data_IF_899144475910
#
_entry.id   IF_899144475910
#
_cell.length_a   1.000
_cell.length_b   1.000
_cell.length_c   1.000
_cell.angle_alpha   90.00
_cell.angle_beta   90.00
_cell.angle_gamma   90.00
#
_symmetry.space_group_name_H-M   'P 1'
#
loop_
_entity.id
_entity.type
_entity.pdbx_description
1 polymer ?
#
# COMPACT_ATOMS: atom_id res chain seq x y z
N UNK A 1 2.27 0.98 -29.71
CA UNK A 1 3.14 2.12 -29.99
C UNK A 1 3.40 1.86 -27.97
N UNK A 2 5.55 1.44 -28.08
CA UNK A 2 6.23 1.29 -26.41
C UNK A 2 6.13 2.93 -26.23
N UNK A 3 5.22 2.82 -25.29
CA UNK A 3 4.79 4.35 -24.28
C UNK A 3 6.50 4.13 -23.56
N UNK A 4 7.65 4.96 -24.12
CA UNK A 4 8.66 5.08 -22.66
C UNK A 4 8.28 5.92 -21.46
N UNK A 5 7.77 5.66 -20.32
CA UNK A 5 7.08 5.94 -19.49
C UNK A 5 8.73 6.10 -18.60
N UNK A 6 9.09 7.48 -18.46
CA UNK A 6 10.34 8.00 -17.41
C UNK A 6 10.00 7.35 -16.07
N UNK A 7 10.96 7.54 -15.11
CA UNK A 7 10.27 7.17 -14.19
C UNK A 7 9.69 9.31 -13.03
N UNK A 8 11.15 9.82 -13.82
CA UNK A 8 10.06 11.07 -13.03
C UNK A 8 8.60 11.79 -13.63
N UNK A 9 8.00 11.06 -15.14
CA UNK A 9 7.12 11.20 -15.56
C UNK A 9 6.06 10.66 -14.40
N UNK A 10 6.70 9.36 -13.84
CA UNK A 10 5.37 8.41 -13.01
C UNK A 10 5.43 9.03 -11.02
N UNK A 11 6.60 9.81 -11.39
CA UNK A 11 6.48 10.75 -9.96
C UNK A 11 5.66 11.79 -9.72
N UNK A 12 5.69 12.29 -11.42
CA UNK A 12 4.94 13.57 -11.14
C UNK A 12 3.21 12.95 -11.59
N UNK A 13 3.13 12.15 -12.12
CA UNK A 13 1.54 11.44 -12.01
C UNK A 13 1.05 11.14 -10.80
N UNK A 14 1.87 10.23 -9.86
CA UNK A 14 1.71 10.08 -9.21
C UNK A 14 1.27 11.37 -7.58
N UNK A 15 2.31 12.25 -7.81
CA UNK A 15 2.14 13.36 -6.79
C UNK A 15 0.64 13.73 -7.65
N UNK A 16 0.42 13.99 -8.52
CA UNK A 16 -1.18 14.92 -9.26
C UNK A 16 -1.79 13.66 -8.65
N UNK A 17 -2.41 12.43 -9.04
CA UNK A 17 -3.30 11.87 -8.00
C UNK A 17 -3.63 11.61 -6.62
N UNK A 18 -2.56 11.19 -6.05
CA UNK A 18 -2.38 11.08 -4.11
C UNK A 18 -2.36 12.43 -3.76
N UNK A 19 -1.51 13.71 -3.80
CA UNK A 19 -1.39 14.63 -3.66
C UNK A 19 0.60 14.45 -2.97
N UNK A 20 1.03 15.94 -2.94
CA UNK A 20 2.04 16.26 -2.10
C UNK A 20 2.26 15.63 -0.63
N UNK A 21 1.37 15.21 -0.27
CA UNK A 21 1.37 14.37 1.39
C UNK A 21 2.16 12.80 1.13
N UNK A 22 2.37 12.46 -0.01
CA UNK A 22 2.51 10.93 -0.05
C UNK A 22 3.89 11.03 -0.46
N UNK A 23 5.14 10.65 0.30
CA UNK A 23 6.26 10.09 0.05
C UNK A 23 6.87 9.17 -1.03
N UNK A 24 6.48 9.31 -2.05
CA UNK A 24 6.29 8.23 -3.56
C UNK A 24 8.25 8.22 -3.41
N UNK A 25 8.50 6.68 -2.92
CA UNK A 25 9.93 6.35 -2.96
C UNK A 25 9.57 5.02 -4.13
N UNK A 26 10.51 4.65 -4.96
CA UNK A 26 11.03 3.72 -5.62
C UNK A 26 10.28 2.53 -5.03
N UNK A 27 10.31 1.84 -3.90
CA UNK A 27 9.49 0.78 -3.55
C UNK A 27 7.85 0.81 -3.29
N UNK A 28 7.49 2.29 -3.14
CA UNK A 28 5.78 2.78 -3.28
C UNK A 28 5.32 1.96 -4.74
N UNK A 29 5.97 2.16 -5.61
CA UNK A 29 5.84 2.16 -6.65
C UNK A 29 5.40 -0.10 -7.05
N UNK A 30 6.19 -0.32 -6.43
CA UNK A 30 6.31 -1.75 -6.26
C UNK A 30 4.83 -2.17 -5.25
N UNK A 31 4.43 -1.32 -4.57
CA UNK A 31 3.37 -1.62 -4.08
C UNK A 31 2.27 -1.23 -4.39
N UNK A 32 2.12 -0.06 -4.92
CA UNK A 32 0.97 0.32 -5.38
C UNK A 32 -0.28 -0.32 -6.64
N UNK A 33 -1.19 -0.57 -5.82
CA UNK A 33 -1.74 -1.29 -6.47
C UNK A 33 -3.27 -0.49 -7.57
N UNK A 34 -3.55 -1.49 -8.42
CA UNK A 34 -4.72 -0.34 -9.39
C UNK A 34 -6.12 0.09 -8.92
N UNK A 35 -6.24 -0.89 -7.45
CA UNK A 35 -7.56 -0.61 -6.48
C UNK A 35 -7.50 1.24 -6.20
N UNK A 36 -6.17 1.33 -5.55
CA UNK A 36 -5.67 2.14 -4.64
C UNK A 36 -5.34 3.77 -5.90
N UNK A 37 -4.79 3.43 -6.81
CA UNK A 37 -4.91 4.41 -7.97
C UNK A 37 -6.31 4.73 -8.31
N UNK A 38 -7.40 3.77 -8.76
CA UNK A 38 -8.56 3.91 -9.06
C UNK A 38 -9.27 4.96 -7.68
N UNK A 39 -9.21 4.73 -6.75
CA UNK A 39 -10.04 5.59 -5.67
C UNK A 39 -9.67 6.74 -5.16
N UNK A 40 -8.28 6.96 -5.14
CA UNK A 40 -7.32 8.31 -5.38
C UNK A 40 -7.92 9.26 -6.24
N UNK A 41 -7.94 8.50 -7.79
CA UNK A 41 -8.64 9.33 -9.09
C UNK A 41 -9.73 9.80 -9.11
N UNK A 42 -10.72 8.66 -8.82
CA UNK A 42 -12.53 9.11 -8.57
C UNK A 42 -12.14 9.97 -7.21
N UNK A 43 -11.56 10.12 -6.25
CA UNK A 43 -11.98 11.33 -5.26
C UNK A 43 -11.01 12.38 -5.85
N UNK A 44 -9.74 12.94 -6.71
CA UNK A 44 -9.45 13.67 -6.90
C UNK A 44 -10.80 14.42 -8.02
N UNK A 45 -11.30 13.51 -9.20
CA UNK A 45 -12.20 13.86 -9.71
C UNK A 45 -13.75 14.66 -9.45
N UNK A 46 -14.06 13.76 -8.15
CA UNK A 46 -15.13 14.55 -7.21
C UNK A 46 -14.71 15.66 -6.54
N UNK A 47 -13.25 15.93 -5.95
CA UNK A 47 -12.87 17.41 -5.52
C UNK A 47 -12.62 18.38 -6.47
N UNK A 48 -12.29 18.02 -8.25
CA UNK A 48 -11.60 19.18 -9.06
C UNK A 48 -12.80 18.73 -10.44
N UNK A 49 -14.28 18.42 -10.48
CA UNK A 49 -15.05 18.12 -11.63
C UNK A 49 -15.62 19.38 -11.71
N UNK A 50 -15.68 20.26 -13.36
CA UNK A 50 -16.24 21.18 -13.33
C UNK A 50 -17.67 21.77 -13.50
N UNK A 51 -18.37 20.63 -13.32
CA UNK A 51 -19.65 20.63 -13.08
C UNK A 51 -20.13 21.40 -11.50
N UNK A 52 -19.42 20.88 -10.38
CA UNK A 52 -19.50 21.60 -9.02
C UNK A 52 -19.36 23.06 -9.03
N UNK A 53 -18.87 23.84 -10.38
CA UNK A 53 -18.96 25.27 -10.04
C UNK A 53 -19.59 25.37 -11.27
N UNK A 54 -21.17 25.66 -11.33
CA UNK A 54 -21.40 25.94 -12.79
C UNK A 54 -21.97 27.26 -12.70
N UNK A 55 -20.80 28.40 -12.00
CA UNK A 55 -21.73 29.92 -12.29
C UNK A 55 -20.28 30.32 -12.44
N UNK A 56 -19.29 30.33 -12.64
CA UNK A 56 -18.00 30.75 -12.46
C UNK A 56 -17.45 30.87 -13.27
N UNK A 57 -16.57 32.73 -13.21
CA UNK A 57 -16.40 33.23 -14.91
C UNK A 57 -15.20 32.31 -15.61
N UNK A 58 -15.25 32.95 -17.17
CA UNK A 58 -14.67 32.14 -18.10
C UNK A 58 -13.22 31.71 -18.27
N UNK A 59 -12.33 32.67 -17.61
CA UNK A 59 -11.15 32.28 -17.36
C UNK A 59 -10.78 31.10 -16.21
N UNK A 60 -12.01 31.35 -14.94
CA UNK A 60 -12.12 29.84 -14.07
C UNK A 60 -11.67 28.87 -14.49
N UNK A 61 -12.49 28.96 -15.59
CA UNK A 61 -13.49 27.48 -15.92
C UNK A 61 -12.05 26.94 -17.01
N UNK A 62 -11.41 27.95 -17.62
CA UNK A 62 -9.87 27.27 -18.35
C UNK A 62 -9.30 26.33 -17.59
N UNK A 63 -8.82 27.64 -16.37
CA UNK A 63 -8.08 26.60 -15.58
C UNK A 63 -8.55 25.18 -15.05
N UNK A 64 -9.48 25.29 -14.33
CA UNK A 64 -10.03 24.09 -14.02
C UNK A 64 -10.05 22.96 -15.25
N UNK A 65 -10.47 23.44 -16.53
CA UNK A 65 -10.31 22.09 -16.97
C UNK A 65 -9.16 21.64 -18.00
N UNK A 66 -7.77 22.44 -17.56
CA UNK A 66 -6.75 22.31 -17.53
C UNK A 66 -6.06 21.37 -16.68
N UNK A 67 -6.65 21.57 -15.31
CA UNK A 67 -6.27 20.59 -13.77
C UNK A 67 -6.77 19.55 -14.23
N UNK A 68 -8.63 19.04 -14.51
CA UNK A 68 -9.14 17.90 -14.74
C UNK A 68 -8.08 17.41 -15.80
N UNK A 69 -7.91 17.96 -17.24
CA UNK A 69 -6.86 17.33 -18.10
C UNK A 69 -5.59 16.60 -17.55
N UNK A 70 -4.77 17.32 -16.87
CA UNK A 70 -3.65 17.09 -16.08
C UNK A 70 -3.61 15.44 -15.56
N UNK A 71 -5.12 15.93 -15.03
CA UNK A 71 -5.52 14.60 -13.49
C UNK A 71 -6.02 13.40 -13.80
N UNK A 72 -6.29 13.57 -15.85
CA UNK A 72 -6.71 12.69 -16.27
C UNK A 72 -5.41 12.13 -16.99
N UNK A 73 -4.38 12.77 -17.63
CA UNK A 73 -3.25 11.99 -18.06
C UNK A 73 -2.67 11.51 -17.54
N UNK A 74 -2.22 12.15 -15.96
CA UNK A 74 -1.47 11.40 -14.80
C UNK A 74 -2.19 10.11 -14.56
N UNK A 75 -3.28 9.31 -14.81
CA UNK A 75 -4.52 8.36 -14.15
C UNK A 75 -3.91 7.46 -15.41
N UNK A 76 -4.00 7.96 -16.53
CA UNK A 76 -3.44 7.09 -17.79
C UNK A 76 -1.90 6.62 -17.82
N UNK A 77 -1.01 7.77 -17.08
CA UNK A 77 0.17 7.45 -17.31
C UNK A 77 0.57 5.93 -16.24
N UNK A 78 -0.14 6.29 -15.16
CA UNK A 78 -0.49 5.00 -13.88
C UNK A 78 -0.45 4.27 -14.20
N UNK A 79 -1.69 3.56 -15.38
CA UNK A 79 -2.55 2.51 -16.03
C UNK A 79 -1.58 2.41 -16.73
N UNK A 80 -1.17 2.86 -17.74
CA UNK A 80 0.32 2.28 -18.37
C UNK A 80 1.44 1.82 -17.40
N UNK A 81 1.47 2.05 -16.65
CA UNK A 81 3.01 1.30 -15.49
C UNK A 81 2.65 0.61 -15.07
N UNK A 82 1.01 -0.17 -14.53
CA UNK A 82 0.58 -0.98 -14.24
C UNK A 82 0.72 -1.81 -15.50
N UNK A 83 0.47 -1.86 -16.64
CA UNK A 83 0.01 -2.61 -17.69
C UNK A 83 1.75 -3.17 -18.51
N UNK A 84 2.73 -1.89 -18.42
CA UNK A 84 4.35 -2.33 -17.72
C UNK A 84 4.55 -3.10 -16.82
N UNK A 85 4.49 -3.15 -15.67
CA UNK A 85 5.29 -3.86 -14.98
C UNK A 85 4.18 -5.25 -14.97
N UNK A 86 3.03 -5.54 -15.57
CA UNK A 86 2.36 -7.08 -15.32
C UNK A 86 2.43 -7.37 -16.41
N UNK A 87 3.37 -6.51 -17.44
CA UNK A 87 3.84 -7.45 -18.35
C UNK A 87 5.46 -7.75 -18.50
N UNK A 88 5.96 -7.51 -17.50
CA UNK A 88 7.69 -8.01 -16.83
C UNK A 88 8.73 -6.86 -17.49
N UNK A 89 7.93 -6.22 -18.08
CA UNK A 89 9.12 -5.22 -19.28
C UNK A 89 9.59 -3.38 -18.53
N UNK A 90 9.08 -3.70 -17.06
CA UNK A 90 9.65 -2.76 -16.44
C UNK A 90 10.74 -2.81 -15.36
N UNK A 91 11.82 -2.38 -16.13
CA UNK A 91 13.12 -2.45 -15.85
C UNK A 91 13.03 -1.20 -14.85
N UNK A 92 13.12 -0.55 -13.55
CA UNK A 92 13.66 0.69 -13.53
C UNK A 92 15.16 0.88 -13.40
N UNK A 93 15.94 2.43 -13.97
CA UNK A 93 17.36 2.36 -14.20
C UNK A 93 17.77 1.73 -12.87
N UNK A 94 19.01 0.45 -13.24
CA UNK A 94 19.15 0.01 -12.16
C UNK A 94 20.93 1.34 -12.15
N UNK A 95 20.47 2.16 -11.13
CA UNK A 95 21.51 2.77 -10.32
C UNK A 95 22.89 1.82 -9.80
N UNK A 96 23.87 1.24 -10.22
CA UNK A 96 24.48 0.26 -9.70
C UNK A 96 24.65 0.75 -8.03
N UNK A 97 23.86 0.38 -6.96
CA UNK A 97 24.13 0.20 -5.32
C UNK A 97 25.43 -0.35 -5.49
N UNK A 98 26.87 0.09 -4.98
CA UNK A 98 27.70 -0.42 -4.76
C UNK A 98 27.67 -1.33 -3.05
N UNK A 99 28.67 -2.49 -2.83
CA UNK A 99 28.54 -3.03 -1.59
C UNK A 99 28.81 -1.66 -0.89
N UNK A 100 28.40 -1.03 0.46
CA UNK A 100 28.89 -0.47 1.16
C UNK A 100 29.14 -1.04 2.13
N UNK A 101 30.51 -1.53 2.39
CA UNK A 101 30.86 -2.28 3.75
C UNK A 101 30.67 -0.82 4.82
N UNK A 102 29.68 -1.24 5.97
CA UNK A 102 30.13 -0.13 6.87
C UNK A 102 29.90 -1.12 8.07
N UNK A 103 30.82 -1.13 9.10
CA UNK A 103 31.34 -1.27 10.52
C UNK A 103 30.02 -0.87 11.20
N UNK A 104 29.99 -1.52 12.07
CA UNK A 104 29.33 -1.63 13.08
C UNK A 104 30.03 -1.06 14.01
N UNK A 105 29.38 0.42 15.09
CA UNK A 105 30.05 0.61 15.99
C UNK A 105 28.80 1.13 16.43
N UNK A 106 27.74 0.23 17.62
CA UNK A 106 26.84 0.81 18.26
C UNK A 106 27.34 1.88 19.20
N UNK A 107 25.96 2.83 18.74
CA UNK A 107 25.95 3.70 20.01
C UNK A 107 24.47 4.14 20.29
N UNK A 108 23.84 3.81 21.59
CA UNK A 108 22.59 3.76 21.70
C UNK A 108 22.45 5.68 21.79
N UNK A 109 21.78 6.07 20.25
CA UNK A 109 21.00 7.11 20.33
C UNK A 109 20.04 7.18 20.65
N UNK A 110 19.60 7.94 21.92
CA UNK A 110 17.98 8.05 21.83
C UNK A 110 17.09 8.97 21.06
N UNK A 111 16.31 8.02 20.35
CA UNK A 111 15.41 9.24 19.15
C UNK A 111 14.38 10.12 20.21
N UNK A 112 15.27 11.56 20.03
CA UNK A 112 14.47 12.20 20.89
C UNK A 112 13.24 13.01 19.19
N UNK A 113 12.57 12.23 19.40
CA UNK A 113 11.30 13.40 18.56
C UNK A 113 11.26 14.60 17.97
N UNK A 114 11.63 15.34 17.55
CA UNK A 114 11.20 16.90 16.81
C UNK A 114 10.25 16.50 15.50
N UNK A 115 9.25 16.77 16.22
CA UNK A 115 7.87 17.02 15.05
C UNK A 115 7.85 18.34 14.40
N UNK A 116 7.90 17.80 13.33
CA UNK A 116 7.75 18.56 12.10
C UNK A 116 6.78 19.67 12.05
N UNK A 117 6.66 21.41 12.29
CA UNK A 117 5.43 22.31 12.07
C UNK A 117 5.35 22.35 10.34
N UNK A 118 3.69 22.01 10.29
CA UNK A 118 3.68 22.48 8.82
C UNK A 118 2.29 21.44 8.05
N UNK A 119 0.70 20.79 8.62
CA UNK A 119 -0.08 21.58 8.03
C UNK A 119 -0.14 21.00 6.44
N UNK A 120 -1.63 20.00 6.06
CA UNK A 120 -3.10 20.49 6.75
C UNK A 120 -3.79 18.96 7.29
N UNK A 121 -4.92 19.16 8.19
CA UNK A 121 -5.84 19.54 8.50
C UNK A 121 -7.34 19.31 7.96
N UNK A 122 -7.16 17.80 7.42
CA UNK A 122 -9.01 17.57 6.79
C UNK A 122 -9.48 16.08 8.56
N UNK A 123 -8.39 15.90 9.68
CA UNK A 123 -8.63 15.31 10.27
C UNK A 123 -8.70 15.74 12.12
N UNK A 124 -9.17 17.17 11.89
CA UNK A 124 -9.15 18.47 13.07
C UNK A 124 -10.55 17.62 13.82
N UNK A 125 -9.84 16.50 14.03
CA UNK A 125 -10.79 16.34 15.80
C UNK A 125 -10.20 14.61 16.10
N UNK A 126 -10.01 14.40 17.43
CA UNK A 126 -9.88 13.22 17.99
C UNK A 126 -10.75 12.16 17.99
N UNK A 127 -11.78 12.18 16.58
CA UNK A 127 -12.73 11.23 16.56
C UNK A 127 -12.20 9.93 16.24
N UNK A 128 -12.13 8.97 17.33
CA UNK A 128 -12.29 7.55 16.85
C UNK A 128 -13.25 7.12 16.04
N UNK A 129 -12.94 6.77 14.51
CA UNK A 129 -13.99 6.49 13.78
C UNK A 129 -15.13 5.35 14.20
N UNK A 130 -16.80 5.32 14.24
CA UNK A 130 -17.36 4.39 14.92
C UNK A 130 -17.62 3.25 13.99
N UNK A 131 -16.39 2.96 13.75
CA UNK A 131 -16.41 1.26 13.09
C UNK A 131 -15.15 0.21 13.49
N UNK A 132 -15.34 -0.55 13.09
CA UNK A 132 -14.51 -1.37 13.39
C UNK A 132 -13.23 -0.80 12.61
N UNK A 133 -11.65 -1.12 13.54
CA UNK A 133 -10.60 -0.63 12.82
C UNK A 133 -9.61 -1.70 12.98
N UNK A 134 -8.54 -1.78 12.06
CA UNK A 134 -7.24 -2.16 12.26
C UNK A 134 -6.55 -1.90 13.03
N UNK A 135 -5.42 -2.40 13.89
CA UNK A 135 -4.95 -1.74 15.20
C UNK A 135 -3.96 -0.79 14.66
N UNK A 136 -3.30 -0.95 13.32
CA UNK A 136 -2.34 0.35 12.84
C UNK A 136 -3.08 1.65 12.64
N UNK A 137 -4.48 1.82 12.10
CA UNK A 137 -5.15 2.77 11.87
C UNK A 137 -5.84 3.13 13.36
N UNK A 138 -6.01 2.31 14.13
CA UNK A 138 -6.68 2.48 15.83
C UNK A 138 -5.57 3.56 16.14
N UNK A 139 -4.27 3.12 16.39
CA UNK A 139 -3.60 3.96 16.79
C UNK A 139 -2.91 5.24 16.35
N UNK A 140 -2.93 5.12 14.63
CA UNK A 140 -3.20 6.23 14.17
C UNK A 140 -4.09 7.15 14.36
N UNK A 141 -5.42 6.60 14.53
CA UNK A 141 -6.62 8.04 14.78
C UNK A 141 -6.11 8.55 15.88
N UNK A 142 -5.52 7.59 17.24
CA UNK A 142 -5.45 7.98 18.62
C UNK A 142 -4.20 8.90 18.87
N UNK A 143 -3.40 9.26 17.45
CA UNK A 143 -2.16 10.38 17.39
C UNK A 143 -0.60 9.57 18.14
N UNK A 144 -0.57 8.19 18.44
CA UNK A 144 0.47 7.89 19.07
C UNK A 144 1.33 6.94 17.97
N UNK A 145 0.71 7.19 16.41
CA UNK A 145 1.65 7.01 15.56
C UNK A 145 1.50 7.83 15.01
N UNK A 146 2.48 8.10 13.60
CA UNK A 146 2.30 9.40 12.26
C UNK A 146 1.71 8.38 11.22
N UNK A 147 1.50 8.99 9.86
CA UNK A 147 0.93 8.47 8.78
C UNK A 147 2.76 7.39 8.20
N UNK A 148 3.95 8.36 8.46
CA UNK A 148 4.77 7.77 8.11
C UNK A 148 4.98 6.30 8.69
N UNK A 149 5.03 5.80 10.42
CA UNK A 149 5.25 4.91 10.72
C UNK A 149 4.20 4.36 10.38
N UNK A 150 2.77 4.26 10.37
CA UNK A 150 2.08 3.54 10.14
C UNK A 150 2.31 2.88 8.71
N UNK A 151 2.88 3.10 7.58
CA UNK A 151 3.25 3.15 6.54
C UNK A 151 4.51 2.07 6.73
N UNK A 152 5.35 2.56 7.39
CA UNK A 152 6.79 1.64 7.70
C UNK A 152 6.68 0.52 8.31
N UNK A 153 5.72 0.05 9.36
CA UNK A 153 4.88 -1.05 9.58
C UNK A 153 4.44 -1.99 8.57
N UNK A 154 3.61 -0.83 8.01
CA UNK A 154 3.09 -1.82 7.10
C UNK A 154 3.80 -2.44 6.18
N UNK A 155 4.75 -2.14 5.45
CA UNK A 155 5.92 -2.30 4.58
C UNK A 155 6.72 -3.66 5.33
N UNK A 156 7.25 -3.22 6.60
CA UNK A 156 7.93 -4.03 7.25
C UNK A 156 7.00 -5.78 7.08
N UNK A 157 5.50 -5.53 7.65
CA UNK A 157 4.55 -6.77 7.52
C UNK A 157 4.47 -7.36 6.70
N UNK A 158 4.74 -6.43 5.60
CA UNK A 158 4.27 -7.27 4.17
C UNK A 158 5.81 -7.79 3.43
N UNK A 159 7.29 -7.40 3.77
CA UNK A 159 8.32 -8.04 3.58
C UNK A 159 8.68 -9.27 4.16
N UNK A 160 8.10 -9.44 5.21
CA UNK A 160 8.08 -11.31 5.64
C UNK A 160 7.08 -12.23 5.19
N UNK A 161 6.06 -11.55 4.10
CA UNK A 161 5.50 -12.68 3.23
C UNK A 161 5.68 -13.06 2.06
N UNK A 162 6.42 -14.02 2.11
CA UNK A 162 7.25 -14.67 0.70
C UNK A 162 5.99 -14.94 -0.37
N UNK A 163 6.33 -14.69 -1.45
CA UNK A 163 5.48 -15.31 -2.76
C UNK A 163 4.62 -16.29 -2.72
N UNK A 164 3.67 -17.19 -3.04
CA UNK A 164 2.99 -18.42 -2.74
C UNK A 164 4.03 -19.68 -4.12
N UNK A 165 4.63 -18.82 -5.36
CA UNK A 165 5.19 -19.12 -6.02
C UNK A 165 6.99 -19.55 -5.79
N UNK A 166 7.23 -18.39 -5.22
CA UNK A 166 8.55 -18.68 -4.25
C UNK A 166 8.89 -20.45 -3.34
N UNK A 167 7.35 -20.24 -2.76
CA UNK A 167 7.61 -21.39 -1.92
C UNK A 167 7.25 -22.77 -1.97
N UNK A 168 6.26 -22.44 -3.11
CA UNK A 168 6.35 -23.79 -3.87
C UNK A 168 7.29 -24.10 -4.63
N UNK A 169 8.08 -23.54 -5.00
CA UNK A 169 9.50 -24.04 -6.07
C UNK A 169 10.29 -24.58 -5.09
N UNK A 170 10.65 -23.49 -4.00
CA UNK A 170 11.34 -24.41 -2.83
C UNK A 170 11.01 -25.81 -2.22
N UNK A 171 9.78 -25.83 -2.44
CA UNK A 171 9.27 -26.93 -2.18
C UNK A 171 9.00 -28.12 -3.01
N UNK A 172 9.70 -27.43 -4.14
CA UNK A 172 9.59 -28.66 -5.54
C UNK A 172 8.33 -29.05 -5.56
N UNK A 173 7.07 -28.57 -5.45
CA UNK A 173 6.03 -28.53 -5.69
C UNK A 173 5.32 -28.12 -7.20
N UNK A 174 6.24 -27.07 -7.42
CA UNK A 174 6.63 -26.37 -9.03
C UNK A 174 7.76 -26.13 -9.33
N UNK A 175 7.50 -25.80 -10.25
CA UNK A 175 9.19 -25.77 -11.40
C UNK A 175 9.00 -24.13 -12.04
N UNK A 176 10.08 -23.93 -12.44
CA UNK A 176 10.07 -22.11 -12.82
C UNK A 176 9.13 -22.16 -14.37
N UNK A 177 9.25 -22.82 -14.97
CA UNK A 177 8.04 -22.84 -16.32
C UNK A 177 6.83 -22.82 -15.68
N UNK A 178 6.39 -23.86 -14.56
CA UNK A 178 5.27 -24.33 -14.07
C UNK A 178 4.87 -22.53 -13.77
N UNK A 179 5.72 -22.03 -12.63
CA UNK A 179 5.37 -20.49 -12.16
C UNK A 179 5.44 -19.74 -13.04
N UNK A 180 5.65 -19.31 -14.17
CA UNK A 180 5.43 -18.57 -15.22
C UNK A 180 4.35 -18.37 -15.88
N UNK A 181 3.83 -20.25 -16.27
CA UNK A 181 2.78 -20.49 -17.27
C UNK A 181 1.44 -19.94 -16.15
N UNK A 182 1.62 -20.03 -15.08
CA UNK A 182 0.76 -19.37 -14.19
C UNK A 182 0.74 -17.85 -14.16
N UNK A 183 1.96 -17.48 -13.80
CA UNK A 183 1.59 -15.89 -14.13
C UNK A 183 1.04 -15.37 -15.28
N UNK A 184 1.69 -16.33 -16.58
CA UNK A 184 1.06 -15.69 -17.80
C UNK A 184 -0.14 -16.02 -18.14
N UNK A 185 -1.14 -16.72 -17.27
CA UNK A 185 -2.05 -17.12 -17.59
C UNK A 185 -2.98 -15.47 -17.58
N UNK A 186 -4.45 -15.00 -18.62
CA UNK A 186 -4.75 -13.84 -18.60
C UNK A 186 -6.38 -14.04 -18.80
N UNK A 187 -7.06 -13.70 -17.17
CA UNK A 187 -8.78 -14.13 -16.83
C UNK A 187 -9.05 -14.82 -16.13
N UNK A 188 -10.22 -14.71 -15.28
CA UNK A 188 -10.67 -15.62 -14.49
C UNK A 188 -9.68 -16.12 -13.46
N UNK A 189 -9.52 -15.90 -12.38
CA UNK A 189 -8.91 -16.63 -10.90
C UNK A 189 -7.69 -15.52 -10.61
N UNK A 190 -8.42 -14.49 -10.14
CA UNK A 190 -7.50 -13.08 -10.06
C UNK A 190 -6.02 -13.23 -9.14
N UNK A 191 -5.70 -14.44 -8.40
CA UNK A 191 -4.80 -15.07 -6.94
C UNK A 191 -3.91 -15.63 -7.89
N UNK A 192 -2.62 -16.06 -7.72
CA UNK A 192 -1.66 -17.05 -8.30
C UNK A 192 -2.12 -18.69 -7.67
N UNK A 193 -2.84 -18.41 -6.61
CA UNK A 193 -2.93 -20.24 -6.34
C UNK A 193 -4.61 -20.36 -6.54
N UNK A 194 -5.27 -19.45 -6.95
CA UNK A 194 -6.39 -20.02 -7.50
C UNK A 194 -5.94 -20.76 -9.13
N UNK A 195 -5.01 -19.42 -9.98
CA UNK A 195 -4.75 -20.15 -11.20
C UNK A 195 -4.12 -21.49 -11.05
N UNK A 196 -3.32 -21.62 -9.99
CA UNK A 196 -2.05 -23.40 -9.92
C UNK A 196 -3.12 -23.97 -10.07
N UNK A 197 -3.94 -24.23 -8.78
CA UNK A 197 -5.53 -24.78 -8.85
C UNK A 197 -5.77 -25.43 -9.91
N UNK A 198 -6.51 -24.46 -10.49
CA UNK A 198 -7.30 -24.85 -11.83
C UNK A 198 -6.81 -25.22 -13.15
N UNK A 199 -5.27 -25.09 -13.00
CA UNK A 199 -4.32 -25.86 -14.25
C UNK A 199 -3.73 -26.99 -13.99
N UNK A 200 -4.38 -27.80 -12.71
CA UNK A 200 -3.89 -29.14 -12.18
C UNK A 200 -2.44 -29.06 -11.89
N UNK A 201 -1.73 -27.55 -11.79
CA UNK A 201 -0.03 -27.95 -10.75
C UNK A 201 -0.11 -28.17 -9.69
N UNK A 202 -0.98 -27.85 -8.72
CA UNK A 202 -1.14 -28.13 -7.73
C UNK A 202 -2.51 -28.70 -7.31
N UNK A 203 -2.77 -29.04 -6.25
CA UNK A 203 -4.15 -29.83 -5.33
C UNK A 203 -4.57 -28.52 -4.68
N UNK A 204 -6.08 -28.33 -4.13
CA UNK A 204 -6.35 -27.29 -3.40
C UNK A 204 -6.00 -27.54 -1.61
N UNK A 205 -5.54 -28.81 -1.60
CA UNK A 205 -4.68 -28.81 -0.13
C UNK A 205 -3.28 -28.57 0.04
N UNK A 206 -2.38 -28.65 -1.11
CA UNK A 206 -1.31 -27.79 -1.33
C UNK A 206 -1.33 -26.30 -1.33
N UNK A 207 -2.61 -25.71 -1.80
CA UNK A 207 -2.82 -24.45 -1.78
C UNK A 207 -2.65 -23.52 -0.72
N UNK A 208 -3.58 -24.74 0.58
CA UNK A 208 -4.05 -24.32 1.71
C UNK A 208 -2.82 -24.61 2.35
N UNK A 209 -2.09 -25.38 2.31
CA UNK A 209 -0.58 -25.17 3.15
C UNK A 209 0.36 -24.38 2.89
N UNK A 210 0.45 -23.99 1.55
CA UNK A 210 1.00 -22.85 1.06
C UNK A 210 0.41 -21.61 1.74
N UNK A 211 -0.63 -21.35 1.72
CA UNK A 211 -1.26 -20.05 2.49
C UNK A 211 -1.39 -20.20 3.72
N UNK A 212 -0.84 -21.35 4.53
CA UNK A 212 -0.88 -21.27 5.83
C UNK A 212 0.59 -21.24 6.15
N UNK A 213 1.63 -21.56 5.61
CA UNK A 213 2.69 -21.42 5.82
C UNK A 213 2.73 -19.72 5.42
N UNK A 214 2.88 -19.23 4.36
CA UNK A 214 2.80 -17.51 4.05
C UNK A 214 2.01 -16.60 5.16
N UNK A 215 1.11 -17.36 5.87
CA UNK A 215 0.55 -16.81 7.21
C UNK A 215 1.04 -16.88 8.16
N UNK A 216 1.75 -17.78 8.70
CA UNK A 216 2.89 -18.30 10.00
C UNK A 216 4.09 -17.52 10.16
N UNK A 217 4.29 -16.94 9.11
CA UNK A 217 5.88 -16.14 8.64
C UNK A 217 5.58 -14.80 9.17
N UNK A 218 4.36 -14.04 8.45
CA UNK A 218 3.60 -12.83 9.30
C UNK A 218 3.97 -12.52 10.44
N UNK A 219 4.83 -11.59 10.69
CA UNK A 219 4.53 -10.98 12.32
C UNK A 219 2.76 -10.38 12.44
N UNK A 220 2.85 -10.26 13.61
CA UNK A 220 1.56 -9.16 13.98
C UNK A 220 2.97 -7.72 14.14
N UNK A 221 1.97 -6.61 13.33
CA UNK A 221 2.57 -5.31 13.23
C UNK A 221 2.51 -4.83 14.95
N UNK A 222 1.95 -5.08 15.85
CA UNK A 222 2.20 -4.43 17.22
C UNK A 222 3.47 -4.83 17.24
N UNK A 223 3.96 -6.08 16.93
CA UNK A 223 5.84 -6.53 17.06
C UNK A 223 6.65 -5.32 16.45
N UNK A 224 6.65 -4.72 15.34
CA UNK A 224 6.86 -3.68 15.16
C UNK A 224 7.17 -2.34 15.62
N UNK A 225 6.16 -1.58 16.19
CA UNK A 225 6.28 -0.95 17.12
C UNK A 225 7.24 -1.50 18.89
N UNK A 226 7.24 -2.37 18.96
CA UNK A 226 8.11 -2.71 20.29
C UNK A 226 9.45 -2.98 19.63
N UNK A 227 10.20 -3.42 18.39
CA UNK A 227 11.04 -3.94 17.91
C UNK A 227 11.96 -2.71 17.75
N UNK A 228 11.31 -1.43 17.61
CA UNK A 228 11.73 0.10 17.26
C UNK A 228 11.62 0.88 18.43
N UNK A 229 11.57 0.18 19.15
CA UNK A 229 10.90 0.88 21.07
C UNK A 229 10.62 1.98 20.86
N UNK A 230 8.92 2.25 20.30
CA UNK A 230 8.00 2.71 20.53
C UNK A 230 7.13 2.76 21.47
N UNK A 231 6.92 1.60 21.54
CA UNK A 231 6.16 1.24 22.91
C UNK A 231 6.87 -0.05 23.48
N UNK A 232 6.21 -0.29 24.71
CA UNK A 232 7.26 -1.37 25.49
C UNK A 232 6.20 -2.18 25.03
N UNK A 233 6.59 -3.58 25.49
CA UNK A 233 5.36 -4.68 25.63
C UNK A 233 4.46 -4.74 26.03
N UNK A 234 4.57 -4.06 27.60
CA UNK A 234 3.09 -4.07 28.25
C UNK A 234 2.44 -2.83 27.07
N UNK A 235 2.92 -2.11 27.05
CA UNK A 235 2.36 -0.26 26.31
C UNK A 235 1.29 -0.94 25.02
N UNK A 236 1.76 -2.07 24.24
CA UNK A 236 1.45 -2.57 23.48
C UNK A 236 0.18 -3.03 23.56
N UNK A 237 0.34 -4.56 24.35
CA UNK A 237 -0.50 -5.18 25.12
C UNK A 237 -1.96 -4.31 25.28
N UNK A 238 -1.93 -3.51 26.51
CA UNK A 238 -2.83 -2.52 27.06
C UNK A 238 -3.45 -1.82 25.34
N UNK A 239 -2.46 -1.30 24.55
CA UNK A 239 -3.54 -0.34 23.41
C UNK A 239 -3.84 -1.64 22.12
N UNK A 240 -3.86 -2.92 22.56
CA UNK A 240 -4.54 -3.98 21.74
C UNK A 240 -5.81 -4.55 22.85
N UNK A 241 -5.56 -4.13 24.08
CA UNK A 241 -6.33 -4.16 24.75
C UNK A 241 -7.55 -3.33 23.99
N UNK A 242 -6.99 -2.03 24.57
CA UNK A 242 -8.11 -0.62 24.47
C UNK A 242 -8.79 -0.91 22.86
N UNK A 243 -7.78 -1.33 21.51
CA UNK A 243 -8.40 -1.57 20.41
C UNK A 243 -9.12 -2.84 20.48
N UNK A 244 -9.24 -3.99 20.83
CA UNK A 244 -10.25 -5.18 21.05
C UNK A 244 -11.26 -4.35 21.36
N UNK A 245 -11.62 -3.62 22.35
CA UNK A 245 -13.04 -3.21 23.20
C UNK A 245 -13.77 -2.01 22.25
N UNK A 246 -12.60 -1.07 21.78
CA UNK A 246 -13.35 -0.47 20.43
C UNK A 246 -13.85 -1.13 19.35
N UNK A 247 -13.44 -2.32 18.89
CA UNK A 247 -13.87 -3.13 17.68
C UNK A 247 -15.72 -3.99 18.87
N UNK A 248 -15.59 -4.53 19.68
CA UNK A 248 -15.91 -4.64 20.12
C UNK A 248 -17.49 -4.09 19.89
N UNK A 249 -17.36 -2.88 20.63
CA UNK A 249 -18.89 -1.71 20.39
C UNK A 249 -18.87 -1.75 18.89
N UNK A 250 -18.86 -2.05 18.37
CA UNK A 250 -18.62 -1.60 16.52
C UNK A 250 -18.80 -2.83 16.11
N UNK A 251 -18.29 -4.36 16.60
CA UNK A 251 -18.00 -5.43 15.67
C UNK A 251 -19.53 -6.47 15.56
N UNK A 252 -20.35 -6.12 16.16
CA UNK A 252 -21.23 -7.52 16.15
C UNK A 252 -22.40 -6.55 15.26
N UNK A 253 -22.89 -6.81 14.30
CA UNK A 253 -23.27 -6.42 13.13
C UNK A 253 -24.57 -5.64 12.95
N UNK A 254 -24.44 -4.46 12.48
CA UNK A 254 -26.03 -3.58 12.24
C UNK A 254 -26.30 -3.10 13.31
N UNK A 255 -25.94 -1.47 13.32
CA UNK A 255 -26.93 -0.10 12.85
C UNK A 255 -25.80 0.41 12.33
N UNK A 256 -26.85 1.44 11.20
CA UNK A 256 -26.50 2.54 10.30
C UNK A 256 -26.34 2.12 8.84
N UNK A 257 -27.17 1.65 7.80
CA UNK A 257 -27.89 1.51 6.54
C UNK A 257 -28.31 3.70 6.72
N UNK A 258 -27.89 3.83 5.78
CA UNK A 258 -27.98 5.49 4.87
C UNK A 258 -27.77 4.91 3.77
#
# INVERSE_FOLDING_TARGET
>A
MSVRISESDLFEACRALFGNDVQLSPDFFSYLQPSGAKSAYRRKVKETHPDLFGNEGSTLQRSRTEVFQKLRSSYETVCDYFKLRDSGLWAPACTPRQPAAQQRTHSGGRYAHQRPPGRAETAASGFLPRQVLQIGLFLYYRRLIDYRLLMEALFWQRRQRPNLGDIALRWGWLSEDEVNCILGVRGAGRRFGEKAVRLDYISQKQLQTLLFYQRSRQQKLGRFFVENALFSHEEMEELARQHREHNQLYGDGSMFRW
#
